data_IF_647509710291
#
_entry.id   IF_647509710291
#
_cell.length_a   1.000
_cell.length_b   1.000
_cell.length_c   1.000
_cell.angle_alpha   90.00
_cell.angle_beta   90.00
_cell.angle_gamma   90.00
#
_symmetry.space_group_name_H-M   'P 1'
#
loop_
_entity.id
_entity.type
_entity.pdbx_description
1 polymer ?
#
# COMPACT_ATOMS: atom_id res chain seq x y z
N UNK A 1 -9.33 -23.78 3.81
CA UNK A 1 -8.52 -22.18 4.36
C UNK A 1 -8.24 -21.57 2.61
N UNK A 2 -7.93 -22.48 1.52
CA UNK A 2 -7.39 -22.35 0.64
C UNK A 2 -8.60 -20.77 -0.33
N UNK A 3 -9.76 -21.90 -0.29
CA UNK A 3 -10.71 -21.40 -1.25
C UNK A 3 -10.61 -19.94 -0.74
N UNK A 4 -11.38 -19.72 0.73
CA UNK A 4 -11.72 -18.79 1.26
C UNK A 4 -10.50 -17.90 1.11
N UNK A 5 -9.57 -17.96 1.12
CA UNK A 5 -8.03 -17.10 1.06
C UNK A 5 -8.03 -16.21 -0.39
N UNK A 6 -8.62 -17.14 -1.07
CA UNK A 6 -8.10 -17.16 -2.61
C UNK A 6 -9.40 -16.35 -3.23
N UNK A 7 -10.63 -16.65 -3.03
CA UNK A 7 -12.02 -16.42 -3.99
C UNK A 7 -12.87 -15.62 -2.68
N UNK A 8 -13.30 -16.15 -1.39
CA UNK A 8 -14.55 -15.69 -0.66
C UNK A 8 -13.80 -14.56 -0.02
N UNK A 9 -12.79 -14.20 0.40
CA UNK A 9 -12.17 -13.43 1.27
C UNK A 9 -12.32 -11.70 0.92
N UNK A 10 -12.11 -11.46 -0.69
CA UNK A 10 -12.36 -10.65 -1.38
C UNK A 10 -13.76 -9.75 -1.32
N UNK A 11 -14.81 -10.76 -1.19
CA UNK A 11 -15.84 -10.16 -0.93
C UNK A 11 -16.72 -9.97 0.22
N UNK A 12 -15.33 -10.20 0.73
CA UNK A 12 -15.91 -9.53 2.06
C UNK A 12 -15.45 -8.84 3.48
N UNK A 13 -14.50 -7.84 2.25
CA UNK A 13 -14.30 -6.24 2.46
C UNK A 13 -15.04 -5.52 2.10
N UNK A 14 -15.26 -4.95 3.05
CA UNK A 14 -15.83 -3.28 3.22
C UNK A 14 -15.12 -2.84 2.28
N UNK A 15 -16.41 -1.47 1.06
CA UNK A 15 -15.35 -0.75 -0.18
C UNK A 15 -15.12 0.37 0.76
N UNK A 16 -13.92 0.86 -0.07
CA UNK A 16 -13.49 2.21 0.48
C UNK A 16 -14.45 3.60 0.25
N UNK A 17 -14.20 4.68 0.61
CA UNK A 17 -14.69 5.99 0.33
C UNK A 17 -14.86 6.14 -1.08
N UNK A 18 -16.10 6.52 -1.75
CA UNK A 18 -15.69 6.82 -2.99
C UNK A 18 -14.78 7.95 -3.46
N UNK A 19 -14.83 9.10 -2.77
CA UNK A 19 -14.14 9.89 -3.00
C UNK A 19 -12.92 9.84 -2.84
N UNK A 20 -12.16 8.60 -1.99
CA UNK A 20 -10.52 8.22 -2.07
C UNK A 20 -10.48 7.49 -3.53
N UNK A 21 -11.28 5.87 -3.35
CA UNK A 21 -11.36 6.16 -4.95
C UNK A 21 -11.29 6.65 -6.12
N UNK A 22 -11.99 7.89 -6.09
CA UNK A 22 -11.87 8.58 -6.96
C UNK A 22 -10.37 9.51 -7.20
N UNK A 23 -9.63 10.03 -6.11
CA UNK A 23 -8.88 10.60 -6.14
C UNK A 23 -7.56 10.00 -6.65
N UNK A 24 -7.32 8.59 -6.52
CA UNK A 24 -6.37 7.28 -6.33
C UNK A 24 -6.65 7.08 -8.30
N UNK A 25 -7.98 6.81 -8.38
CA UNK A 25 -8.12 6.69 -10.13
C UNK A 25 -7.48 7.69 -11.17
N UNK A 26 -7.63 8.99 -9.97
CA UNK A 26 -7.35 10.38 -11.04
C UNK A 26 -5.45 10.50 -10.50
N UNK A 27 -5.35 9.82 -9.66
CA UNK A 27 -3.58 9.64 -10.09
C UNK A 27 -3.44 8.84 -10.45
N UNK A 28 -3.57 7.86 -10.67
CA UNK A 28 -3.09 6.44 -11.41
C UNK A 28 -4.01 6.89 -13.45
N UNK A 29 -4.53 7.56 -13.63
CA UNK A 29 -4.87 8.15 -15.08
C UNK A 29 -4.03 9.27 -15.15
N UNK A 30 -3.00 10.31 -14.36
CA UNK A 30 -2.12 11.10 -14.56
C UNK A 30 -1.28 10.63 -14.80
N UNK A 31 -0.61 9.68 -13.73
CA UNK A 31 0.46 9.15 -14.32
C UNK A 31 0.41 8.24 -15.75
N UNK A 32 -0.09 7.39 -16.11
CA UNK A 32 -0.79 6.98 -16.97
C UNK A 32 -1.31 7.79 -18.17
N UNK A 33 -1.15 9.17 -18.17
CA UNK A 33 -1.34 10.29 -19.17
C UNK A 33 -0.84 9.95 -20.38
N UNK A 34 0.19 10.09 -20.59
CA UNK A 34 1.38 9.98 -21.58
C UNK A 34 0.90 9.22 -22.43
N UNK A 35 1.04 7.83 -21.57
CA UNK A 35 0.89 6.58 -22.45
C UNK A 35 -0.75 6.25 -23.49
N UNK A 36 -1.52 6.72 -22.51
CA UNK A 36 -3.15 7.02 -22.89
C UNK A 36 -3.08 7.83 -23.84
N UNK A 37 -2.84 8.65 -23.88
CA UNK A 37 -2.51 9.93 -24.84
C UNK A 37 -2.21 9.34 -25.58
N UNK A 38 -1.13 8.65 -25.97
CA UNK A 38 -0.30 7.93 -27.26
C UNK A 38 -1.24 6.92 -27.83
N UNK A 39 -1.49 5.95 -27.35
CA UNK A 39 -2.36 5.08 -27.32
C UNK A 39 -3.50 5.81 -28.17
N UNK A 40 -4.44 5.97 -27.50
CA UNK A 40 -5.80 7.09 -28.03
C UNK A 40 -5.23 7.84 -29.35
N UNK A 41 -4.06 8.04 -29.71
CA UNK A 41 -3.63 8.82 -30.69
C UNK A 41 -3.56 7.71 -32.03
N UNK A 42 -2.38 6.61 -31.39
CA UNK A 42 -2.47 5.38 -32.11
C UNK A 42 -3.43 4.76 -32.77
N UNK A 43 -4.98 5.06 -31.84
CA UNK A 43 -6.27 4.01 -32.36
C UNK A 43 -6.79 5.26 -33.37
N UNK A 44 -6.51 6.34 -33.32
CA UNK A 44 -7.19 7.49 -34.10
C UNK A 44 -6.04 7.26 -35.34
N UNK A 45 -4.96 6.94 -35.73
CA UNK A 45 -4.35 6.88 -36.86
C UNK A 45 -4.02 5.45 -37.02
N UNK A 46 -4.61 4.44 -36.83
CA UNK A 46 -4.51 3.03 -37.00
C UNK A 46 -4.79 2.64 -38.85
N UNK A 47 -4.51 1.55 -38.90
CA UNK A 47 -4.64 1.42 -40.45
C UNK A 47 -6.13 0.54 -40.24
N UNK A 48 -7.36 0.83 -41.64
CA UNK A 48 -8.34 -0.23 -41.68
C UNK A 48 -8.22 -1.21 -42.72
N UNK A 49 -8.68 -2.29 -42.88
CA UNK A 49 -8.50 -3.03 -41.18
C UNK A 49 -7.77 -3.10 -40.49
N UNK A 50 -8.02 -3.20 -39.14
CA UNK A 50 -7.19 -3.31 -37.92
C UNK A 50 -5.92 -4.80 -38.20
N UNK A 51 -4.98 -4.68 -38.61
CA UNK A 51 -3.83 -5.84 -38.48
C UNK A 51 -3.98 -6.88 -36.94
N UNK A 52 -4.15 -8.67 -37.44
CA UNK A 52 -4.13 -8.87 -36.04
C UNK A 52 -3.33 -8.67 -34.77
N UNK A 53 -2.18 -8.66 -35.28
CA UNK A 53 -1.56 -7.75 -33.79
C UNK A 53 -1.72 -6.73 -33.22
N UNK A 54 -2.56 -5.88 -33.78
CA UNK A 54 -2.84 -4.75 -33.05
C UNK A 54 -4.30 -4.96 -32.75
N UNK A 55 -5.09 -5.87 -33.13
CA UNK A 55 -5.86 -6.26 -32.32
C UNK A 55 -5.78 -7.31 -31.12
N UNK A 56 -5.06 -7.62 -31.38
CA UNK A 56 -4.19 -8.81 -29.98
C UNK A 56 -4.11 -7.64 -28.89
N UNK A 57 -3.16 -7.01 -29.37
CA UNK A 57 -2.79 -5.40 -28.00
C UNK A 57 -4.25 -4.75 -27.41
N UNK A 58 -5.15 -4.75 -28.62
CA UNK A 58 -6.19 -4.04 -27.89
C UNK A 58 -7.16 -5.49 -26.86
N UNK A 59 -7.04 -6.30 -27.26
CA UNK A 59 -7.54 -7.47 -26.35
C UNK A 59 -6.71 -7.30 -24.98
N UNK A 60 -5.99 -7.76 -25.26
CA UNK A 60 -4.60 -7.47 -24.01
C UNK A 60 -5.05 -6.09 -23.23
N UNK A 61 -4.91 -5.11 -23.54
CA UNK A 61 -5.50 -3.90 -22.82
C UNK A 61 -6.62 -4.27 -22.18
N UNK A 62 -7.90 -4.86 -22.84
CA UNK A 62 -9.16 -4.40 -22.70
C UNK A 62 -9.12 -5.60 -21.28
N UNK A 63 -8.25 -6.81 -21.40
CA UNK A 63 -8.35 -7.91 -20.42
C UNK A 63 -7.76 -6.97 -18.88
N UNK A 64 -6.48 -6.39 -19.24
CA UNK A 64 -6.01 -5.55 -18.31
C UNK A 64 -6.77 -4.92 -17.76
N UNK A 65 -7.33 -4.38 -18.47
CA UNK A 65 -8.23 -2.90 -17.82
C UNK A 65 -9.53 -3.87 -16.75
N UNK A 66 -10.06 -4.99 -17.28
CA UNK A 66 -10.94 -5.76 -16.99
C UNK A 66 -10.27 -6.27 -15.22
N UNK A 67 -9.41 -6.82 -15.30
CA UNK A 67 -8.78 -7.24 -14.23
C UNK A 67 -8.25 -5.92 -13.22
N UNK A 68 -7.79 -4.77 -13.61
CA UNK A 68 -7.61 -3.70 -12.61
C UNK A 68 -9.35 -3.49 -12.20
N UNK A 69 -10.28 -3.51 -13.01
CA UNK A 69 -11.61 -3.12 -12.37
C UNK A 69 -12.09 -4.03 -11.47
N UNK A 70 -11.61 -5.56 -11.44
CA UNK A 70 -12.31 -6.20 -10.79
C UNK A 70 -11.69 -6.29 -8.98
N UNK A 71 -10.46 -5.29 -8.92
CA UNK A 71 -9.90 -5.01 -7.38
C UNK A 71 -10.83 -4.08 -6.43
N UNK A 72 -10.55 -3.27 -7.28
CA UNK A 72 -12.21 -1.91 -6.67
C UNK A 72 -11.14 -1.09 -5.95
N UNK A 73 -9.82 -1.53 -5.39
CA UNK A 73 -9.40 -0.18 -4.83
C UNK A 73 -8.30 0.54 -4.93
N UNK A 74 -8.07 0.15 -5.82
CA UNK A 74 -7.08 1.37 -7.25
C UNK A 74 -5.92 1.68 -6.67
N UNK A 75 -4.92 1.13 -5.91
CA UNK A 75 -3.45 1.37 -5.91
C UNK A 75 -2.47 1.49 -7.04
N UNK A 76 -2.02 2.42 -7.12
CA UNK A 76 -1.30 2.46 -8.13
C UNK A 76 -0.35 1.37 -8.72
N UNK A 77 0.36 0.70 -8.00
CA UNK A 77 1.16 -0.40 -8.20
C UNK A 77 -0.11 -1.95 -8.82
N UNK A 78 -1.32 -1.59 -8.75
CA UNK A 78 -2.57 -1.97 -9.55
C UNK A 78 -2.45 -2.44 -10.78
N UNK A 79 -2.17 -0.86 -11.18
CA UNK A 79 -1.85 -0.27 -12.85
C UNK A 79 -0.98 -1.33 -13.64
N UNK A 80 0.34 -1.41 -12.98
CA UNK A 80 1.24 -1.90 -13.39
C UNK A 80 0.83 -2.91 -14.40
N UNK A 81 -0.23 -3.86 -14.58
CA UNK A 81 -0.23 -4.28 -16.23
C UNK A 81 -1.13 -3.82 -17.04
N UNK A 82 -1.40 -2.31 -17.21
CA UNK A 82 -1.95 -1.48 -18.05
C UNK A 82 -0.45 -0.97 -19.00
N UNK A 83 0.56 -0.94 -18.42
CA UNK A 83 1.62 -0.30 -19.12
C UNK A 83 2.50 -0.73 -19.92
N UNK A 84 2.52 -2.34 -20.05
CA UNK A 84 2.94 -2.83 -21.23
C UNK A 84 2.15 -2.43 -22.59
N UNK A 85 0.76 -3.24 -22.42
CA UNK A 85 -0.39 -2.93 -23.35
C UNK A 85 -0.45 -1.25 -23.91
N UNK A 86 -0.44 -0.90 -22.86
CA UNK A 86 -0.48 1.31 -23.31
C UNK A 86 0.73 1.61 -24.08
N UNK A 87 2.25 0.55 -23.62
CA UNK A 87 3.19 1.47 -24.07
C UNK A 87 2.91 0.51 -25.74
N UNK A 88 2.99 -0.57 -25.71
CA UNK A 88 2.80 -1.44 -27.00
C UNK A 88 2.32 -0.41 -28.38
N UNK A 89 0.63 -0.27 -27.94
CA UNK A 89 -0.18 0.63 -28.37
C UNK A 89 0.16 1.93 -28.65
N UNK A 90 1.11 2.68 -27.69
CA UNK A 90 1.80 4.43 -28.10
C UNK A 90 3.02 3.84 -29.41
N UNK A 91 3.78 2.78 -29.43
CA UNK A 91 4.68 2.55 -30.05
C UNK A 91 4.09 2.81 -31.97
N UNK A 92 3.38 2.89 -32.11
CA UNK A 92 2.31 2.96 -33.23
C UNK A 92 2.14 4.41 -33.79
N UNK A 93 1.94 5.03 -32.66
CA UNK A 93 2.01 6.99 -32.57
C UNK A 93 3.43 7.60 -32.54
N UNK A 94 4.65 6.36 -31.72
CA UNK A 94 6.18 6.90 -31.70
C UNK A 94 6.92 6.78 -33.10
N UNK A 95 6.39 5.69 -33.62
CA UNK A 95 6.47 5.38 -35.19
C UNK A 95 6.17 6.34 -36.05
N UNK A 96 5.26 7.30 -36.07
CA UNK A 96 4.97 8.25 -37.07
C UNK A 96 4.98 9.38 -36.60
N UNK A 97 5.34 10.06 -35.57
CA UNK A 97 5.09 11.11 -34.59
C UNK A 97 6.25 11.09 -33.28
N UNK A 98 7.24 11.55 -34.33
CA UNK A 98 8.72 11.02 -33.15
C UNK A 98 8.90 12.07 -31.84
N UNK A 99 7.99 13.20 -32.42
CA UNK A 99 8.13 14.43 -31.52
C UNK A 99 6.54 13.78 -29.92
N UNK A 100 5.66 13.30 -30.47
CA UNK A 100 4.95 12.60 -29.14
C UNK A 100 5.61 11.71 -28.30
N UNK A 101 6.74 10.84 -28.91
CA UNK A 101 7.79 9.98 -28.21
C UNK A 101 8.16 11.15 -27.52
N UNK A 102 9.39 11.68 -27.63
CA UNK A 102 10.00 13.16 -26.74
C UNK A 102 9.01 13.65 -25.77
N UNK A 103 8.00 14.12 -26.20
CA UNK A 103 7.07 14.42 -25.46
C UNK A 103 6.41 13.95 -24.19
N UNK A 104 6.18 12.33 -24.73
CA UNK A 104 5.60 11.55 -23.81
C UNK A 104 6.65 11.35 -22.74
N UNK A 105 8.13 11.07 -23.06
CA UNK A 105 9.28 10.84 -22.21
C UNK A 105 9.21 11.98 -21.45
N UNK A 106 9.26 13.53 -21.49
CA UNK A 106 9.13 14.79 -21.18
C UNK A 106 8.19 14.86 -20.12
N UNK A 107 6.92 14.79 -20.69
CA UNK A 107 5.79 14.46 -19.16
C UNK A 107 6.36 13.14 -17.96
N UNK A 108 6.49 12.14 -18.50
CA UNK A 108 7.22 11.05 -18.09
C UNK A 108 8.08 11.47 -16.99
N UNK A 109 9.45 12.21 -17.06
CA UNK A 109 10.43 12.76 -16.57
C UNK A 109 10.24 13.74 -15.65
N UNK A 110 8.88 14.54 -16.24
CA UNK A 110 8.70 15.66 -15.30
C UNK A 110 7.49 15.18 -13.93
N UNK A 111 6.62 14.30 -14.03
CA UNK A 111 5.95 13.49 -13.27
C UNK A 111 6.95 12.75 -12.07
N UNK A 112 8.00 12.27 -12.53
CA UNK A 112 8.91 11.34 -12.17
C UNK A 112 10.04 12.45 -11.21
N UNK A 113 10.11 13.68 -11.63
CA UNK A 113 10.85 14.71 -10.82
C UNK A 113 9.87 15.10 -9.92
N UNK A 114 8.59 15.61 -9.98
CA UNK A 114 7.53 16.17 -9.34
C UNK A 114 7.06 15.06 -8.08
N UNK A 115 7.33 13.64 -8.18
CA UNK A 115 7.40 12.73 -7.32
C UNK A 115 8.05 12.95 -6.36
N UNK A 116 9.69 12.61 -6.70
CA UNK A 116 10.65 12.91 -6.03
C UNK A 116 11.01 14.27 -4.99
N UNK A 117 10.33 14.88 -5.85
CA UNK A 117 10.46 16.28 -5.11
C UNK A 117 9.10 16.70 -4.44
N UNK A 118 8.36 15.83 -4.26
CA UNK A 118 6.81 16.10 -3.35
C UNK A 118 6.99 14.81 -2.25
N UNK A 119 7.31 13.76 -2.36
CA UNK A 119 7.07 12.29 -1.72
C UNK A 119 8.24 12.29 -0.74
N UNK A 120 7.99 12.46 0.07
CA UNK A 120 9.58 12.23 1.30
C UNK A 120 9.68 10.71 1.11
N UNK A 121 11.37 10.75 1.64
CA UNK A 121 11.72 9.53 0.96
C UNK A 121 11.62 8.96 2.78
N UNK A 122 10.57 7.96 2.94
CA UNK A 122 10.48 6.88 4.53
C UNK A 122 11.57 6.22 5.09
N UNK A 123 12.32 5.74 3.91
CA UNK A 123 13.25 4.83 4.00
C UNK A 123 13.96 4.79 5.63
N UNK A 124 14.82 5.89 5.62
CA UNK A 124 15.72 6.57 6.69
C UNK A 124 14.54 6.21 8.09
N UNK A 125 13.81 6.78 8.17
CA UNK A 125 12.74 6.42 9.05
C UNK A 125 12.30 5.35 9.37
N UNK A 126 12.07 4.04 8.31
CA UNK A 126 11.42 3.08 8.41
C UNK A 126 12.88 2.02 9.14
N UNK A 127 14.08 2.33 8.32
CA UNK A 127 15.26 2.14 8.85
C UNK A 127 15.93 1.66 10.36
N UNK A 128 15.45 3.24 10.80
CA UNK A 128 15.89 4.15 12.50
C UNK A 128 14.76 3.13 13.49
N UNK A 129 13.57 3.07 12.99
CA UNK A 129 12.33 2.60 13.41
C UNK A 129 12.64 1.14 13.89
N UNK A 130 13.50 0.49 12.88
CA UNK A 130 13.35 -1.13 13.15
C UNK A 130 14.79 -1.01 13.77
N UNK A 131 15.68 -0.44 13.75
CA UNK A 131 17.12 -0.57 14.66
C UNK A 131 16.63 -0.43 15.99
N UNK A 132 15.55 0.64 16.46
CA UNK A 132 15.45 1.22 17.20
C UNK A 132 14.27 -0.49 18.30
N UNK A 133 13.39 -0.87 17.49
CA UNK A 133 12.77 -2.05 17.95
C UNK A 133 13.70 -3.03 18.26
N UNK A 134 15.27 -3.54 17.39
CA UNK A 134 16.07 -4.36 17.61
C UNK A 134 16.49 -4.13 18.89
N UNK A 135 16.78 -2.98 19.17
CA UNK A 135 17.75 -2.65 20.49
C UNK A 135 16.63 -2.87 21.90
N UNK A 136 15.46 -2.53 21.50
CA UNK A 136 14.39 -2.96 22.45
C UNK A 136 13.44 -3.86 22.19
N UNK A 137 13.45 -5.19 21.48
CA UNK A 137 12.73 -6.03 21.78
C UNK A 137 12.90 -7.46 22.69
N UNK A 138 14.34 -7.23 23.41
CA UNK A 138 14.71 -8.16 24.80
C UNK A 138 14.04 -9.61 24.61
N UNK A 139 14.01 -10.18 23.71
CA UNK A 139 14.49 -11.08 23.57
C UNK A 139 12.67 -11.86 23.27
N UNK A 140 11.92 -10.82 23.18
CA UNK A 140 10.00 -10.88 23.05
C UNK A 140 9.93 -10.21 21.88
N UNK A 141 8.77 -10.58 21.39
CA UNK A 141 8.10 -10.42 19.94
C UNK A 141 7.72 -8.67 20.08
N UNK A 142 8.27 -7.66 19.35
CA UNK A 142 7.78 -6.49 19.39
C UNK A 142 6.49 -6.35 18.23
N UNK A 143 5.60 -5.79 18.48
CA UNK A 143 3.82 -5.57 17.90
C UNK A 143 3.89 -4.30 16.92
N UNK A 144 3.51 -4.31 15.69
CA UNK A 144 3.64 -3.14 14.69
C UNK A 144 1.90 -3.22 14.39
N UNK A 145 1.26 -2.33 15.34
CA UNK A 145 0.10 -2.16 14.76
C UNK A 145 -0.69 -1.14 13.57
N UNK A 146 0.17 -0.64 13.25
CA UNK A 146 -0.07 0.67 12.22
C UNK A 146 1.63 0.87 11.79
N UNK A 147 1.87 0.79 11.00
CA UNK A 147 3.35 0.89 10.64
C UNK A 147 3.75 0.14 9.33
N UNK A 148 5.40 0.36 9.15
CA UNK A 148 5.39 -0.94 8.24
C UNK A 148 5.91 -2.17 8.33
N UNK A 149 5.22 -3.51 7.87
CA UNK A 149 5.39 -5.16 8.08
C UNK A 149 6.85 -5.25 8.16
N UNK A 150 7.86 -4.64 7.09
CA UNK A 150 9.24 -4.52 7.17
C UNK A 150 10.08 -4.52 8.39
N UNK A 151 9.39 -3.74 9.21
CA UNK A 151 9.90 -3.74 10.52
C UNK A 151 10.25 -4.45 11.34
N UNK A 152 9.51 -5.62 10.83
CA UNK A 152 9.85 -7.57 11.64
C UNK A 152 11.35 -7.81 10.96
N UNK A 153 11.49 -7.77 9.50
CA UNK A 153 12.33 -8.44 8.67
C UNK A 153 13.83 -7.37 9.11
N UNK A 154 13.98 -6.26 8.79
CA UNK A 154 14.80 -5.37 9.36
C UNK A 154 15.36 -5.18 10.61
N UNK A 155 14.23 -5.66 11.90
CA UNK A 155 15.02 -5.63 12.95
C UNK A 155 15.19 -7.50 13.55
N UNK A 156 15.07 -7.97 12.70
CA UNK A 156 15.39 -9.32 12.70
C UNK A 156 15.04 -9.99 13.99
N UNK A 157 13.25 -9.57 14.43
CA UNK A 157 12.37 -9.98 15.80
C UNK A 157 11.47 -10.99 15.54
N UNK A 158 11.00 -11.69 16.42
CA UNK A 158 9.90 -12.83 16.32
C UNK A 158 8.35 -12.09 15.88
N UNK A 159 7.70 -13.17 15.24
CA UNK A 159 6.58 -12.27 14.97
C UNK A 159 5.33 -12.51 16.08
N UNK A 160 5.03 -11.72 16.49
CA UNK A 160 3.84 -12.19 17.29
C UNK A 160 2.37 -12.88 16.87
N UNK A 161 2.22 -13.04 15.47
CA UNK A 161 0.93 -13.64 14.69
C UNK A 161 1.15 -13.81 13.69
N UNK A 162 0.68 -14.96 13.05
CA UNK A 162 0.85 -15.16 11.82
C UNK A 162 -0.04 -13.91 10.86
N UNK A 163 -0.35 -13.11 10.94
CA UNK A 163 -1.64 -12.04 10.64
C UNK A 163 -0.41 -11.00 10.80
N UNK A 164 0.65 -11.20 10.01
CA UNK A 164 1.67 -10.07 10.39
C UNK A 164 1.75 -8.97 9.63
N UNK A 165 0.61 -8.49 8.55
CA UNK A 165 0.30 -6.99 7.74
C UNK A 165 -0.71 -6.45 8.79
N UNK A 166 0.17 -5.29 9.11
CA UNK A 166 -1.06 -4.58 10.25
C UNK A 166 -2.37 -4.02 9.93
N UNK A 167 -2.35 -3.79 8.34
CA UNK A 167 -3.83 -3.69 7.86
C UNK A 167 -4.87 -4.82 8.47
N UNK A 168 -4.38 -5.88 8.18
CA UNK A 168 -5.46 -7.12 8.53
C UNK A 168 -6.53 -6.82 9.83
N UNK A 169 -5.19 -6.57 11.47
CA UNK A 169 -5.90 -6.63 12.10
C UNK A 169 -6.41 -4.66 12.33
N UNK A 170 -6.27 -3.70 12.03
CA UNK A 170 -6.06 -2.51 12.32
C UNK A 170 -7.52 -2.19 11.30
N UNK A 171 -7.83 -2.71 10.13
CA UNK A 171 -8.57 -1.80 9.46
C UNK A 171 -9.61 -2.64 9.42
N UNK A 172 -11.11 -2.27 9.54
CA UNK A 172 -12.57 -1.88 9.45
C UNK A 172 -12.91 -3.01 8.02
N UNK A 173 -12.08 -2.42 7.20
CA UNK A 173 -12.54 -2.99 5.49
C UNK A 173 -11.48 -4.65 5.62
N UNK A 174 -10.78 -4.66 6.23
CA UNK A 174 -10.48 -6.31 6.18
C UNK A 174 -11.05 -7.29 7.31
N UNK A 175 -12.44 -6.80 8.00
CA UNK A 175 -12.75 -7.67 9.09
C UNK A 175 -13.23 -8.26 8.85
N UNK A 176 -13.32 -9.73 9.47
CA UNK A 176 -13.88 -10.98 8.62
C UNK A 176 -13.49 -11.92 7.24
N UNK A 177 -12.86 -10.78 6.41
CA UNK A 177 -11.59 -11.42 5.48
C UNK A 177 -10.62 -12.71 5.77
N UNK A 178 -10.07 -12.41 7.42
CA UNK A 178 -9.30 -13.01 7.55
C UNK A 178 -9.34 -13.93 8.10
N UNK A 179 -10.82 -14.40 8.89
CA UNK A 179 -11.42 -15.52 8.87
C UNK A 179 -11.34 -15.93 10.55
N UNK A 180 -10.69 -14.75 11.03
CA UNK A 180 -10.93 -14.81 12.63
C UNK A 180 -11.45 -13.34 13.48
N UNK A 181 -11.63 -13.22 14.35
CA UNK A 181 -12.02 -12.47 15.32
C UNK A 181 -10.39 -11.49 15.06
N UNK A 182 -10.38 -10.46 14.11
CA UNK A 182 -8.80 -9.23 14.38
C UNK A 182 -9.04 -8.73 15.83
N UNK A 183 -10.22 -8.34 16.29
CA UNK A 183 -10.12 -7.42 17.54
C UNK A 183 -9.70 -8.35 18.94
N UNK A 184 -10.14 -9.92 18.79
CA UNK A 184 -9.39 -11.28 19.53
C UNK A 184 -8.02 -11.39 19.76
N UNK A 185 -7.52 -11.34 18.32
CA UNK A 185 -6.24 -11.78 18.16
C UNK A 185 -5.79 -10.30 18.85
N UNK A 186 -5.51 -9.23 18.19
CA UNK A 186 -5.05 -7.81 18.46
C UNK A 186 -4.93 -8.27 20.61
N UNK A 187 -6.28 -8.66 21.48
CA UNK A 187 -6.27 -8.84 22.87
C UNK A 187 -5.43 -9.71 23.31
N UNK A 188 -4.94 -10.88 22.09
CA UNK A 188 -3.91 -12.16 22.59
C UNK A 188 -2.56 -11.70 22.38
N UNK A 189 -2.51 -10.82 21.56
CA UNK A 189 -0.97 -10.58 21.16
C UNK A 189 -0.80 -9.47 22.29
N UNK A 190 -1.33 -8.32 22.67
CA UNK A 190 -1.22 -7.61 23.92
C UNK A 190 -1.30 -7.67 25.38
N UNK A 191 -1.94 -8.99 25.38
CA UNK A 191 -1.61 -9.94 26.66
C UNK A 191 -0.22 -10.91 26.99
N UNK A 192 0.63 -10.83 25.89
CA UNK A 192 1.74 -11.22 25.71
C UNK A 192 2.97 -9.85 25.93
N UNK A 193 2.19 -8.85 26.48
CA UNK A 193 2.92 -7.79 26.69
C UNK A 193 4.13 -7.07 25.78
N UNK A 194 3.75 -6.89 24.45
CA UNK A 194 4.80 -6.92 24.08
C UNK A 194 6.35 -5.66 24.27
N UNK A 195 7.12 -5.93 24.43
CA UNK A 195 8.34 -5.45 24.51
C UNK A 195 8.21 -3.46 24.14
N UNK A 196 8.20 -3.46 22.85
CA UNK A 196 7.65 -2.20 22.00
C UNK A 196 6.41 -2.33 21.41
N UNK A 197 5.42 -1.35 20.72
CA UNK A 197 4.42 -1.39 20.23
C UNK A 197 5.08 -0.33 19.62
N UNK A 198 4.61 -0.55 17.66
CA UNK A 198 4.89 0.29 16.68
C UNK A 198 3.17 0.99 16.33
N UNK A 199 3.31 2.12 16.28
CA UNK A 199 1.62 2.79 16.03
C UNK A 199 1.85 4.04 14.96
N UNK A 200 1.23 4.69 14.84
CA UNK A 200 1.03 5.79 14.29
C UNK A 200 0.26 7.35 14.70
N UNK A 201 0.69 8.27 14.39
CA UNK A 201 -0.44 9.78 14.58
C UNK A 201 -1.79 9.96 13.16
N UNK A 202 -1.57 8.70 12.35
CA UNK A 202 -2.82 8.63 11.52
C UNK A 202 -4.03 8.58 12.12
N UNK A 203 -5.67 9.13 11.04
CA UNK A 203 -6.83 9.34 11.77
C UNK A 203 -7.29 8.71 10.79
N UNK A 204 -7.55 7.33 10.60
CA UNK A 204 -8.41 7.06 9.33
C UNK A 204 -10.11 6.57 9.67
N UNK A 205 -10.95 6.60 9.17
CA UNK A 205 -12.37 6.44 9.16
C UNK A 205 -12.58 4.74 9.20
N UNK A 206 -11.68 4.04 8.77
CA UNK A 206 -11.54 2.58 8.89
C UNK A 206 -11.15 1.93 9.53
N UNK A 207 -10.74 2.59 10.87
CA UNK A 207 -10.04 1.58 11.80
C UNK A 207 -11.20 0.39 12.46
N UNK A 208 -10.48 -0.89 12.24
CA UNK A 208 -11.33 -1.70 13.31
C UNK A 208 -11.38 -0.76 14.73
N UNK A 209 -12.46 -0.71 15.44
CA UNK A 209 -12.87 -0.29 16.63
C UNK A 209 -12.40 -1.34 17.95
N UNK A 210 -12.84 -2.20 17.70
CA UNK A 210 -12.44 -3.16 18.93
C UNK A 210 -10.73 -3.06 18.93
N UNK A 211 -10.14 -3.35 17.90
CA UNK A 211 -8.29 -3.24 17.84
C UNK A 211 -8.13 -2.23 18.47
N UNK A 212 -8.25 -0.99 18.18
CA UNK A 212 -8.12 0.44 18.61
C UNK A 212 -8.35 0.86 19.61
N UNK A 213 -9.50 0.24 20.20
CA UNK A 213 -9.53 0.50 21.72
C UNK A 213 -8.74 -0.72 22.39
N UNK A 214 -8.22 -1.30 21.99
CA UNK A 214 -7.56 -2.48 23.21
C UNK A 214 -6.09 -2.30 22.84
N UNK A 215 -5.45 -1.76 21.56
CA UNK A 215 -4.20 -0.93 21.74
C UNK A 215 -4.00 0.69 22.40
N UNK A 216 -5.30 1.40 22.39
CA UNK A 216 -5.14 2.75 22.72
C UNK A 216 -5.28 2.22 24.87
N UNK A 217 -6.22 1.50 25.23
CA UNK A 217 -6.10 0.89 26.26
C UNK A 217 -4.93 0.57 26.89
N UNK A 218 -4.42 -0.79 26.10
CA UNK A 218 -2.65 -0.95 26.17
C UNK A 218 -1.89 0.31 26.83
N UNK A 219 -1.77 1.23 25.28
CA UNK A 219 -0.84 1.97 25.54
C UNK A 219 -0.95 3.18 26.72
N UNK A 220 -2.40 3.22 27.10
CA UNK A 220 -2.58 4.36 28.01
C UNK A 220 -1.79 3.62 29.77
N UNK A 221 -2.45 2.70 29.60
CA UNK A 221 -1.75 1.75 30.89
C UNK A 221 -0.20 1.61 30.87
N UNK A 222 0.09 1.21 30.45
CA UNK A 222 1.68 0.16 30.24
C UNK A 222 2.62 0.60 28.92
N UNK A 223 2.47 1.50 28.54
CA UNK A 223 3.35 2.05 27.87
C UNK A 223 3.76 3.77 27.66
N UNK A 224 4.77 4.00 27.22
CA UNK A 224 5.37 5.19 26.95
C UNK A 224 6.25 5.56 25.43
N UNK A 225 5.41 6.92 25.27
CA UNK A 225 6.04 7.11 23.62
C UNK A 225 7.78 7.06 24.24
N UNK A 226 8.57 6.62 22.98
CA UNK A 226 9.79 7.06 22.98
C UNK A 226 10.35 7.53 22.13
N UNK A 227 9.76 7.57 21.00
CA UNK A 227 10.42 7.84 19.93
C UNK A 227 9.69 8.14 18.52
N UNK A 228 9.63 8.98 17.70
CA UNK A 228 9.02 9.48 16.69
C UNK A 228 9.88 9.77 15.15
N UNK A 229 9.26 9.51 14.12
CA UNK A 229 9.79 10.00 12.87
C UNK A 229 8.82 10.30 12.31
N UNK A 230 8.63 11.50 11.46
CA UNK A 230 8.04 12.24 10.28
C UNK A 230 7.94 10.64 9.22
N UNK A 231 6.65 10.82 8.62
CA UNK A 231 6.28 10.41 7.40
C UNK A 231 5.51 11.29 6.70
N UNK A 232 5.02 11.00 5.00
CA UNK A 232 4.16 11.52 4.42
C UNK A 232 3.23 11.79 4.75
N UNK A 233 2.48 12.83 5.72
CA UNK A 233 1.46 13.72 6.20
C UNK A 233 0.50 12.98 7.41
N UNK A 234 1.83 12.13 8.06
CA UNK A 234 1.99 11.56 9.56
C UNK A 234 3.01 10.96 10.14
N UNK A 235 2.74 10.47 11.34
CA UNK A 235 4.40 10.54 12.16
C UNK A 235 4.03 8.51 12.71
N UNK A 236 5.49 8.18 12.33
CA UNK A 236 5.69 6.56 13.22
C UNK A 236 5.75 7.07 14.37
N UNK A 237 4.75 6.10 15.67
CA UNK A 237 5.28 6.28 16.79
C UNK A 237 5.96 5.61 17.27
N UNK A 238 7.03 5.24 18.47
CA UNK A 238 7.14 3.70 19.29
C UNK A 238 6.93 4.41 20.46
N UNK A 239 6.10 3.10 21.24
CA UNK A 239 5.83 2.73 22.44
C UNK A 239 6.83 2.06 23.48
N UNK A 240 7.36 2.00 24.29
CA UNK A 240 7.87 1.07 25.14
C UNK A 240 7.19 0.54 26.22
N UNK A 241 7.03 -0.27 27.04
CA UNK A 241 6.35 -0.59 28.16
C UNK A 241 7.34 0.14 29.12
N UNK A 242 6.55 0.19 29.84
CA UNK A 242 6.86 1.09 31.08
C UNK A 242 8.06 0.39 32.08
N UNK A 243 8.21 -0.60 32.24
CA UNK A 243 9.06 -1.71 33.49
C UNK A 243 10.31 -1.82 32.11
N UNK A 244 10.66 -1.54 31.00
CA UNK A 244 11.82 -1.24 30.28
C UNK A 244 12.63 -0.31 30.53
N UNK A 245 14.05 -0.50 30.15
CA UNK A 245 14.51 0.62 30.21
C UNK A 245 15.15 0.67 28.11
N UNK A 246 15.19 2.01 28.31
CA UNK A 246 15.28 2.44 26.56
C UNK A 246 16.70 2.43 26.36
N UNK A 247 16.78 2.21 24.65
CA UNK A 247 18.20 1.47 24.27
C UNK A 247 18.25 1.93 23.34
N UNK A 248 18.98 3.09 22.93
CA UNK A 248 19.36 4.00 21.20
C UNK A 248 20.99 3.74 21.03
#
# INVERSE_FOLDING_TARGET
MFWFANFSSIFLRAPYPPGELAMRLLGIAAQLSPLIACALLGWRLRPRPTPAPLGIAYGWLGSALLGFAAIGTFFDHYALPLIAPLALLSAATFGRRPRAAVGALGIGLLLFLAERAFVADDAPGARETARLVALNAHGQCPYVFIGDTITYQLSATCLPTRYVFPNLLAYSTEQGATGIDEAAEVRRILARRPPVIVTSTRTLAIWNSGSLAAVKAAMRRDYRRVWTTPRSGWRTVLYLRNDLRFRR
#
